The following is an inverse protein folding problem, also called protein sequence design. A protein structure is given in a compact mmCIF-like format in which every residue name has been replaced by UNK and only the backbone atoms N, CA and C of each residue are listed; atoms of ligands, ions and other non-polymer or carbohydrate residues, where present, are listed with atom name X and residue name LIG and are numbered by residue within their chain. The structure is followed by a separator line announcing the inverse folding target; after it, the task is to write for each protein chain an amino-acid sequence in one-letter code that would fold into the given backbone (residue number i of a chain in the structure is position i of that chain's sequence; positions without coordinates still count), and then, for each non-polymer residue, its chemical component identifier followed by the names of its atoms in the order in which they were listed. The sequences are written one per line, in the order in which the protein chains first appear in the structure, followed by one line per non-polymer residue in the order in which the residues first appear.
data_IF_224229428289
#
_entry.id   IF_224229428289
#
_cell.length_a   1.000
_cell.length_b   1.000
_cell.length_c   1.000
_cell.angle_alpha   90.00
_cell.angle_beta   90.00
_cell.angle_gamma   90.00
#
_symmetry.space_group_name_H-M   'P 1'
#
loop_
_entity.id
_entity.type
_entity.pdbx_description
1 polymer ?
#
# COMPACT_ATOMS: atom_id res chain seq x y z
N UNK A 1 7.61 -27.05 15.17
CA UNK A 1 6.84 -25.56 13.96
C UNK A 1 6.79 -25.88 12.87
N UNK A 2 5.70 -24.98 12.27
CA UNK A 2 5.22 -25.29 10.84
C UNK A 2 5.91 -24.54 10.21
N UNK A 3 5.98 -25.10 8.74
CA UNK A 3 7.56 -24.07 7.95
C UNK A 3 6.51 -22.85 7.49
N UNK A 4 6.83 -21.70 7.94
CA UNK A 4 6.56 -20.26 7.54
C UNK A 4 5.56 -20.62 5.85
N UNK A 5 4.95 -20.17 5.61
CA UNK A 5 4.48 -19.91 3.77
C UNK A 5 4.50 -18.53 3.91
N UNK A 6 4.94 -17.57 3.16
CA UNK A 6 5.25 -16.35 2.61
C UNK A 6 4.14 -15.51 2.37
N UNK A 7 3.10 -14.54 2.76
CA UNK A 7 2.21 -14.37 2.35
C UNK A 7 2.48 -12.45 2.05
N UNK A 8 2.08 -12.31 1.15
CA UNK A 8 2.21 -10.55 0.64
C UNK A 8 1.13 -10.43 0.19
N UNK A 9 1.53 -8.81 -0.40
CA UNK A 9 0.38 -7.78 -1.57
C UNK A 9 1.73 -7.80 -2.56
N UNK A 10 1.18 -7.99 -3.81
CA UNK A 10 2.08 -7.34 -4.87
C UNK A 10 1.55 -5.68 -5.39
N UNK A 11 2.32 -5.15 -5.32
CA UNK A 11 1.98 -3.64 -5.60
C UNK A 11 2.14 -3.41 -7.23
N UNK A 12 1.83 -2.72 -8.41
CA UNK A 12 2.20 -2.07 -9.48
C UNK A 12 2.53 -0.90 -9.49
N UNK A 13 2.78 -0.08 -9.76
CA UNK A 13 3.48 1.24 -9.78
C UNK A 13 3.75 2.29 -10.89
N UNK A 14 2.94 2.79 -11.62
CA UNK A 14 2.51 3.45 -12.70
C UNK A 14 3.02 4.95 -12.90
N UNK A 15 3.73 5.57 -13.08
CA UNK A 15 4.08 7.15 -13.09
C UNK A 15 3.62 7.18 -14.50
N UNK A 16 2.51 8.41 -14.72
CA UNK A 16 1.61 8.27 -15.72
C UNK A 16 2.13 9.77 -15.87
N UNK A 17 2.17 10.38 -17.10
CA UNK A 17 2.08 12.06 -17.62
C UNK A 17 0.87 12.31 -18.16
N UNK A 18 0.12 12.79 -17.03
CA UNK A 18 -1.22 13.99 -16.66
C UNK A 18 -2.05 14.22 -18.13
N UNK A 19 -1.21 14.56 -19.00
CA UNK A 19 -1.91 15.20 -20.36
C UNK A 19 -2.48 13.99 -21.26
N UNK A 20 -1.30 13.07 -21.62
CA UNK A 20 -1.84 11.88 -22.15
C UNK A 20 -1.92 10.89 -21.34
N UNK A 21 -1.85 10.52 -20.35
CA UNK A 21 -2.43 9.48 -19.76
C UNK A 21 -1.07 8.23 -20.06
N UNK A 22 0.07 8.22 -20.91
CA UNK A 22 1.22 7.45 -21.03
C UNK A 22 1.45 7.08 -19.74
N UNK A 23 1.93 5.56 -19.66
CA UNK A 23 2.74 5.24 -18.85
C UNK A 23 4.39 5.56 -19.12
N UNK A 24 4.51 6.87 -18.36
CA UNK A 24 6.30 6.93 -18.08
C UNK A 24 7.00 5.89 -17.88
N UNK A 25 6.48 5.45 -16.74
CA UNK A 25 7.51 3.81 -16.16
C UNK A 25 6.07 3.04 -15.34
N UNK A 26 7.09 2.03 -15.12
CA UNK A 26 6.40 0.98 -14.65
C UNK A 26 6.88 -0.09 -13.47
N UNK A 27 6.66 -0.15 -12.46
CA UNK A 27 7.71 -1.36 -11.99
C UNK A 27 6.19 -2.25 -10.73
N UNK A 28 6.93 -3.37 -10.93
CA UNK A 28 5.80 -3.95 -9.67
C UNK A 28 7.06 -4.96 -8.63
N UNK A 29 6.66 -4.95 -7.33
CA UNK A 29 7.48 -5.20 -6.09
C UNK A 29 6.39 -5.88 -5.39
N UNK A 30 7.07 -6.58 -4.38
CA UNK A 30 6.61 -7.08 -3.12
C UNK A 30 6.39 -6.53 -2.16
N UNK A 31 5.36 -6.64 -0.99
CA UNK A 31 5.84 -5.94 0.75
C UNK A 31 6.51 -6.87 1.09
N UNK A 32 6.34 -6.26 2.51
CA UNK A 32 6.64 -6.98 3.83
C UNK A 32 4.84 -6.76 4.85
N UNK A 33 4.50 -8.01 5.19
CA UNK A 33 3.69 -7.73 5.89
C UNK A 33 4.18 -7.77 6.94
N UNK A 34 3.67 -6.45 8.17
CA UNK A 34 4.14 -6.71 9.48
C UNK A 34 3.49 -7.14 10.26
N UNK A 35 4.26 -7.58 11.19
CA UNK A 35 3.81 -8.73 12.36
C UNK A 35 1.79 -8.37 12.75
N UNK A 36 1.78 -7.20 13.06
CA UNK A 36 0.26 -6.80 13.23
C UNK A 36 -0.47 -6.78 12.23
N UNK A 37 -0.05 -6.86 10.63
CA UNK A 37 -1.00 -6.79 9.75
C UNK A 37 -1.09 -8.88 9.39
N UNK A 38 -0.02 -9.43 9.73
CA UNK A 38 -0.42 -11.14 9.83
C UNK A 38 -1.76 -11.60 10.59
N UNK A 39 -1.11 -11.15 11.83
CA UNK A 39 -2.16 -11.02 13.02
C UNK A 39 -3.48 -10.66 12.66
N UNK A 40 -3.42 -9.76 12.21
CA UNK A 40 -4.94 -9.58 12.04
C UNK A 40 -5.49 -10.19 10.41
N UNK A 41 -5.01 -10.87 9.54
CA UNK A 41 -5.39 -11.25 8.57
C UNK A 41 -5.41 -12.89 9.56
N UNK A 42 -4.71 -13.38 10.01
CA UNK A 42 -5.00 -14.59 10.82
C UNK A 42 -6.12 -14.84 11.25
N UNK A 43 -6.22 -13.90 12.49
CA UNK A 43 -7.59 -13.21 13.49
C UNK A 43 -8.51 -13.26 12.92
N UNK A 44 -8.86 -12.74 11.61
CA UNK A 44 -10.02 -12.40 10.89
C UNK A 44 -10.49 -13.78 10.22
N UNK A 45 -9.59 -14.34 9.50
CA UNK A 45 -9.66 -15.62 8.60
C UNK A 45 -10.27 -16.63 10.09
N UNK A 46 -9.50 -16.94 11.12
CA UNK A 46 -9.93 -18.29 12.06
C UNK A 46 -10.28 -18.17 13.11
N UNK A 47 -9.71 -16.60 13.76
CA UNK A 47 -10.25 -16.44 14.60
C UNK A 47 -11.46 -15.62 15.67
N UNK A 48 -12.44 -15.07 14.17
CA UNK A 48 -13.32 -14.44 14.33
C UNK A 48 -13.06 -12.62 14.86
N UNK A 49 -12.19 -12.59 14.68
CA UNK A 49 -12.00 -11.05 14.80
C UNK A 49 -12.32 -10.25 13.93
N UNK A 50 -13.13 -8.94 14.57
CA UNK A 50 -14.19 -8.17 13.50
C UNK A 50 -12.90 -7.47 11.81
N UNK A 51 -13.27 -7.90 10.85
CA UNK A 51 -12.75 -7.04 9.66
C UNK A 51 -12.84 -5.57 9.64
N UNK A 52 -11.57 -5.20 9.31
CA UNK A 52 -11.63 -4.00 8.73
C UNK A 52 -12.18 -3.57 7.56
N UNK A 53 -13.17 -2.67 7.22
CA UNK A 53 -14.03 -2.64 6.53
C UNK A 53 -13.40 -2.07 5.55
N UNK A 54 -12.41 -0.68 5.72
CA UNK A 54 -11.70 -0.19 4.59
C UNK A 54 -10.48 0.00 4.86
N UNK A 55 -9.65 0.05 3.45
CA UNK A 55 -7.96 -0.13 3.74
C UNK A 55 -7.64 1.34 2.96
N UNK A 56 -6.43 2.10 3.09
CA UNK A 56 -6.29 3.20 2.37
C UNK A 56 -4.49 3.43 2.22
N UNK A 57 -4.42 3.64 1.69
CA UNK A 57 -2.98 4.10 0.61
C UNK A 57 -1.98 5.22 1.45
N UNK A 58 -0.86 4.71 2.26
CA UNK A 58 -0.31 5.72 2.87
C UNK A 58 1.09 5.59 1.93
N UNK A 59 1.22 6.74 1.11
CA UNK A 59 2.75 6.96 0.39
C UNK A 59 3.86 7.47 1.31
N UNK A 60 4.77 7.18 1.32
CA UNK A 60 6.04 7.82 1.97
C UNK A 60 7.39 8.23 1.12
N UNK A 61 8.51 9.09 1.95
CA UNK A 61 9.00 9.87 1.41
C UNK A 61 11.07 9.36 1.79
N UNK A 62 11.16 8.61 2.97
CA UNK A 62 12.02 8.73 3.89
C UNK A 62 12.42 7.87 3.18
N UNK A 63 14.01 7.19 2.80
CA UNK A 63 14.52 5.69 2.25
C UNK A 63 14.60 4.60 3.89
N UNK A 64 13.16 4.67 3.95
CA UNK A 64 13.24 3.41 4.98
C UNK A 64 12.96 2.12 4.65
N UNK A 65 13.42 1.17 5.12
CA UNK A 65 13.06 -0.28 4.68
C UNK A 65 12.08 -0.85 6.09
N UNK A 66 10.83 -1.11 5.16
CA UNK A 66 10.00 -1.91 6.41
C UNK A 66 10.45 -2.86 7.51
N UNK A 67 9.92 -2.93 8.30
CA UNK A 67 10.67 -4.13 9.18
C UNK A 67 9.16 -4.54 9.83
N UNK A 68 9.12 -6.25 10.50
CA UNK A 68 8.29 -6.70 11.02
C UNK A 68 7.59 -5.54 12.29
N UNK A 69 8.15 -5.49 12.86
CA UNK A 69 7.86 -4.79 14.27
C UNK A 69 7.29 -3.35 13.74
N UNK A 70 6.81 -2.98 12.07
CA UNK A 70 6.28 -1.59 12.24
C UNK A 70 4.70 -1.78 12.46
N UNK A 71 4.73 -0.79 12.72
CA UNK A 71 2.90 -0.56 13.33
C UNK A 71 2.26 0.52 12.60
N UNK A 72 0.98 0.82 12.59
CA UNK A 72 0.73 1.81 12.22
C UNK A 72 0.87 2.99 13.58
N UNK A 73 0.93 2.94 14.06
CA UNK A 73 1.22 3.88 15.43
C UNK A 73 2.81 4.88 15.20
N UNK A 74 3.90 3.62 14.37
CA UNK A 74 5.06 3.92 14.32
C UNK A 74 5.53 4.29 12.95
N UNK A 75 4.82 3.52 11.96
CA UNK A 75 5.17 3.76 10.99
C UNK A 75 5.22 4.95 9.96
N UNK A 76 4.00 5.72 10.17
CA UNK A 76 4.07 7.19 9.44
C UNK A 76 4.87 7.94 9.73
N UNK A 77 5.44 8.04 10.86
CA UNK A 77 6.67 9.06 11.25
C UNK A 77 8.44 8.54 11.21
N UNK A 78 8.62 6.85 11.05
CA UNK A 78 9.77 6.54 10.60
C UNK A 78 9.93 6.19 9.07
N UNK A 79 8.92 6.24 8.27
CA UNK A 79 8.93 5.80 6.93
C UNK A 79 8.51 7.31 6.42
N UNK A 80 8.40 8.48 6.85
CA UNK A 80 7.72 9.86 6.63
C UNK A 80 7.05 10.07 6.20
N UNK A 81 5.63 9.89 6.62
CA UNK A 81 4.24 10.15 5.27
C UNK A 81 4.17 11.10 4.75
N UNK A 82 3.74 10.97 3.42
CA UNK A 82 3.96 11.92 2.61
C UNK A 82 2.45 12.45 2.46
N UNK A 83 2.05 13.79 3.18
CA UNK A 83 0.59 14.25 3.28
C UNK A 83 0.06 15.25 2.49
N UNK A 84 1.32 15.92 1.36
CA UNK A 84 1.54 16.84 0.62
C UNK A 84 0.38 16.51 -0.94
N UNK A 85 0.25 15.16 -0.70
CA UNK A 85 -0.83 15.10 -2.05
C UNK A 85 -2.44 15.74 -1.92
N UNK A 86 -2.78 15.30 -3.36
CA UNK A 86 -4.46 16.31 -3.21
C UNK A 86 -5.14 15.88 -2.31
N UNK A 87 -6.45 15.77 -1.65
CA UNK A 87 -7.25 15.44 -1.18
C UNK A 87 -7.22 15.54 0.69
N UNK A 88 -8.55 15.30 0.96
CA UNK A 88 -7.94 15.80 2.74
C UNK A 88 -7.75 14.57 3.11
N UNK A 89 -7.80 13.09 2.94
CA UNK A 89 -7.66 11.54 3.30
C UNK A 89 -6.43 11.09 2.76
N UNK A 90 -6.20 9.95 2.83
CA UNK A 90 -5.70 9.03 2.19
C UNK A 90 -7.10 8.06 1.69
N UNK A 91 -6.37 8.31 0.33
CA UNK A 91 -6.73 7.65 -0.81
C UNK A 91 -7.39 5.80 -0.75
N UNK A 92 -8.44 5.96 -0.13
CA UNK A 92 -9.27 4.85 -0.37
C UNK A 92 -8.63 3.22 -1.39
N UNK A 93 -8.35 2.22 -0.77
CA UNK A 93 -8.01 1.18 -2.19
C UNK A 93 -9.11 0.41 -1.30
N UNK A 94 -9.93 0.21 -2.83
CA UNK A 94 -11.04 -0.59 -3.13
C UNK A 94 -11.12 -1.27 -4.05
N UNK A 95 -11.38 -2.46 -3.28
CA UNK A 95 -10.92 -3.97 -4.27
C UNK A 95 -12.19 -4.57 -4.43
N UNK A 96 -12.20 -5.23 -5.92
CA UNK A 96 -13.01 -6.14 -5.97
C UNK A 96 -13.52 -7.44 -5.18
N UNK A 97 -14.51 -8.54 -5.03
CA UNK A 97 -14.65 -9.46 -4.59
C UNK A 97 -13.74 -10.43 -4.99
N UNK A 98 -13.25 -11.05 -3.73
CA UNK A 98 -12.45 -12.30 -4.58
C UNK A 98 -12.86 -13.10 -5.64
N UNK A 99 -12.25 -13.77 -6.13
CA UNK A 99 -12.58 -14.72 -8.18
C UNK A 99 -10.74 -15.24 -8.22
N UNK A 100 -10.94 -16.13 -8.41
CA UNK A 100 -9.54 -17.34 -8.83
C UNK A 100 -8.63 -16.89 -7.85
N UNK A 101 -8.60 -16.85 -6.41
CA UNK A 101 -8.14 -16.72 -5.12
C UNK A 101 -7.21 -15.48 -5.68
N UNK A 102 -7.83 -14.24 -6.12
CA UNK A 102 -7.17 -13.23 -5.94
C UNK A 102 -8.12 -12.26 -5.48
N UNK A 103 -7.40 -10.93 -5.02
CA UNK A 103 -8.46 -9.98 -4.54
C UNK A 103 -7.41 -8.71 -4.89
N UNK A 104 -7.91 -7.69 -5.62
CA UNK A 104 -7.08 -6.20 -6.13
C UNK A 104 -8.13 -5.57 -6.32
N UNK A 105 -7.34 -4.42 -6.84
CA UNK A 105 -8.14 -2.63 -6.76
C UNK A 105 -7.82 -2.52 -8.42
N UNK A 106 -7.38 -3.07 -9.23
CA UNK A 106 -7.49 -3.33 -10.77
C UNK A 106 -8.57 -2.22 -11.65
N UNK A 107 -9.77 -2.69 -11.25
CA UNK A 107 -10.73 -1.97 -11.83
C UNK A 107 -11.05 -0.20 -10.82
N UNK A 108 -10.45 -0.03 -10.08
CA UNK A 108 -10.23 1.16 -9.37
C UNK A 108 -8.66 1.70 -8.74
N UNK A 109 -7.63 1.70 -9.83
CA UNK A 109 -6.47 1.56 -9.24
C UNK A 109 -6.56 3.06 -8.21
N UNK A 110 -5.73 3.11 -7.31
CA UNK A 110 -5.27 4.53 -7.16
C UNK A 110 -4.58 5.64 -7.61
N UNK A 111 -5.05 6.45 -7.57
CA UNK A 111 -3.85 7.92 -8.17
C UNK A 111 -3.73 8.97 -7.55
N UNK A 112 -2.67 8.96 -6.93
CA UNK A 112 -2.01 9.94 -6.13
C UNK A 112 -1.65 10.98 -7.20
N UNK A 113 -1.86 12.32 -6.46
CA UNK A 113 -1.40 13.79 -7.52
C UNK A 113 -0.73 14.51 -6.60
N UNK A 114 0.15 15.07 -6.92
CA UNK A 114 1.09 16.05 -6.34
C UNK A 114 1.25 17.31 -6.99
N UNK A 115 1.01 18.60 -5.91
CA UNK A 115 1.13 19.87 -6.27
C UNK A 115 2.47 20.41 -6.10
N UNK A 116 3.51 19.54 -6.16
CA UNK A 116 4.76 19.85 -6.19
C UNK A 116 5.80 18.83 -6.29
N UNK A 117 6.84 18.90 -7.02
CA UNK A 117 8.06 17.75 -7.32
C UNK A 117 8.78 16.75 -5.86
N UNK A 118 8.09 15.74 -5.70
CA UNK A 118 8.01 14.74 -4.24
C UNK A 118 8.28 13.61 -4.91
N UNK A 119 9.32 12.65 -4.47
CA UNK A 119 10.31 11.59 -4.62
C UNK A 119 9.26 10.88 -3.44
N UNK A 120 8.67 10.18 -3.60
CA UNK A 120 8.14 8.76 -3.18
C UNK A 120 8.68 7.19 -3.61
N UNK A 121 9.51 7.26 -2.07
CA UNK A 121 10.08 5.98 -1.93
C UNK A 121 9.32 4.35 -1.41
N UNK A 122 8.19 4.74 -1.33
CA UNK A 122 7.34 3.42 -1.13
C UNK A 122 6.06 4.02 -0.57
N UNK A 123 5.22 3.13 -0.58
CA UNK A 123 4.02 3.36 -0.06
C UNK A 123 3.42 1.90 0.83
N UNK A 124 2.26 1.97 1.35
CA UNK A 124 1.94 1.08 2.63
C UNK A 124 0.34 1.23 2.75
N UNK A 125 -0.31 0.03 2.91
CA UNK A 125 -1.81 -0.50 3.16
C UNK A 125 -2.32 -0.02 4.87
N UNK A 126 -3.02 1.25 5.19
CA UNK A 126 -2.99 1.19 6.72
C UNK A 126 -4.62 1.56 7.10
N UNK A 127 -4.98 0.90 7.72
CA UNK A 127 -6.82 0.92 8.69
C UNK A 127 -7.03 2.92 8.57
N UNK A 128 -6.68 3.61 8.78
CA UNK A 128 -7.46 5.24 8.73
C UNK A 128 -6.90 5.93 7.80
N UNK A 129 -8.02 7.04 7.75
CA UNK A 129 -7.83 7.82 6.57
C UNK A 129 -7.45 8.79 6.93
N UNK A 130 -7.27 9.62 8.24
CA UNK A 130 -6.15 10.91 8.50
C UNK A 130 -4.74 10.27 8.38
N UNK A 131 -4.59 11.22 7.36
CA UNK A 131 -3.22 11.79 7.00
C UNK A 131 -2.13 11.86 8.29
N UNK A 132 -0.98 11.59 8.37
CA UNK A 132 -0.40 11.41 9.45
C UNK A 132 -0.64 11.06 10.51
N UNK A 133 -1.83 10.31 10.76
CA UNK A 133 -2.34 9.46 12.46
C UNK A 133 -1.87 8.60 12.34
N UNK A 134 -0.91 8.21 13.61
CA UNK A 134 -0.57 7.41 14.57
C UNK A 134 -1.75 6.28 14.85
N UNK A 135 -2.17 5.84 14.17
CA UNK A 135 -3.39 4.49 14.38
C UNK A 135 -3.93 4.01 13.54
N UNK A 136 -4.57 2.41 14.38
CA UNK A 136 -4.69 1.22 12.98
C UNK A 136 -4.05 0.22 13.33
N UNK A 137 -4.07 -0.10 12.26
CA UNK A 137 -3.40 -1.78 11.58
C UNK A 137 -3.18 -1.36 10.07
N UNK A 138 -1.48 -1.69 10.31
CA UNK A 138 -0.70 -1.56 9.04
C UNK A 138 -0.79 -3.10 8.68
N UNK A 139 -1.50 -3.20 7.24
CA UNK A 139 -1.80 -4.74 6.45
C UNK A 139 0.02 -4.65 6.30
N UNK A 140 0.26 -3.91 5.07
CA UNK A 140 1.08 -4.05 4.08
C UNK A 140 2.04 -2.73 4.20
N UNK A 141 3.75 -2.97 3.65
CA UNK A 141 4.49 -2.14 3.40
C UNK A 141 5.11 -2.12 2.36
N UNK A 142 5.72 -1.41 1.42
CA UNK A 142 6.71 -1.37 0.32
C UNK A 142 7.73 -0.47 0.39
N UNK A 143 8.87 -1.07 0.08
CA UNK A 143 9.66 0.01 -0.19
C UNK A 143 10.00 -0.21 -1.97
N UNK A 144 10.11 1.03 -2.45
CA UNK A 144 10.19 0.78 -3.87
C UNK A 144 11.48 0.40 -4.66
N UNK A 145 11.86 -0.05 -5.63
CA UNK A 145 13.00 -0.36 -6.26
C UNK A 145 14.15 0.50 -6.29
N UNK A 146 12.83 1.42 -7.16
CA UNK A 146 13.26 2.71 -7.42
C UNK A 146 12.95 4.31 -6.86
N UNK A 147 13.45 4.78 -6.28
CA UNK A 147 12.07 6.51 -5.90
C UNK A 147 11.62 6.69 -7.24
N UNK A 148 10.11 7.21 -6.76
CA UNK A 148 9.55 7.65 -8.16
C UNK A 148 9.95 9.38 -7.90
N UNK A 149 9.88 9.89 -9.17
CA UNK A 149 10.10 11.21 -8.95
C UNK A 149 9.02 11.87 -9.32
N UNK A 150 7.68 12.34 -8.63
CA UNK A 150 6.36 13.01 -9.41
C UNK A 150 6.26 14.11 -8.89
N UNK A 151 5.53 14.79 -10.11
CA UNK A 151 5.39 16.45 -9.94
C UNK A 151 4.31 16.84 -10.46
N UNK A 152 3.59 18.06 -10.27
CA UNK A 152 2.10 19.05 -11.31
C UNK A 152 1.80 17.92 -12.31
N UNK A 153 2.84 17.60 -13.43
CA UNK A 153 2.44 17.07 -14.85
C UNK A 153 2.53 15.33 -14.56
N UNK A 154 2.78 14.77 -13.40
CA UNK A 154 2.48 13.51 -13.53
C UNK A 154 1.40 12.78 -12.21
N UNK A 155 1.18 11.69 -12.57
CA UNK A 155 0.53 10.89 -11.58
C UNK A 155 1.02 9.42 -11.56
N UNK A 156 0.64 9.57 -9.77
CA UNK A 156 1.34 7.63 -9.37
C UNK A 156 0.35 7.16 -9.62
N UNK A 157 -0.13 6.17 -10.42
CA UNK A 157 -1.06 5.18 -10.02
C UNK A 157 -0.42 3.65 -9.85
N UNK A 158 -1.50 3.40 -8.63
CA UNK A 158 -0.85 2.18 -7.53
C UNK A 158 -2.15 1.24 -7.63
N UNK A 159 -1.96 0.21 -8.28
CA UNK A 159 -2.14 -1.22 -8.13
C UNK A 159 -1.95 -1.78 -7.19
N UNK A 160 -2.71 -2.62 -6.42
CA UNK A 160 -2.04 -3.72 -4.76
C UNK A 160 -3.53 -4.54 -5.24
N UNK A 161 -2.95 -5.76 -4.73
CA UNK A 161 -3.34 -7.11 -5.00
C UNK A 161 -2.72 -8.20 -3.81
N UNK A 162 -3.56 -9.11 -3.55
CA UNK A 162 -2.91 -10.46 -2.82
C UNK A 162 -3.73 -11.42 -3.82
N UNK A 163 -2.79 -12.78 -4.10
CA UNK A 163 -3.40 -13.44 -4.94
C UNK A 163 -3.15 -14.90 -3.99
N UNK A 164 -3.79 -15.60 -3.33
CA UNK A 164 -3.66 -17.06 -2.55
C UNK A 164 -3.68 -18.24 -3.97
N UNK A 165 -2.47 -19.16 -3.70
CA UNK A 165 -2.09 -20.57 -4.22
C UNK A 165 -2.26 -21.60 -3.21
N UNK A 166 -3.50 -22.47 -3.43
CA UNK A 166 -3.57 -23.80 -2.28
C UNK A 166 -1.75 -24.40 -2.66
N UNK A 167 -0.99 -24.96 -1.36
CA UNK A 167 0.04 -25.79 -1.90
C UNK A 167 -0.28 -26.96 -2.33
N UNK A 168 0.24 -27.93 -2.86
CA UNK A 168 -0.14 -29.08 -4.40
C UNK A 168 -0.28 -29.98 -3.07
#
# INVERSE_FOLDING_TARGET
MIDPTKVGFTYRLDVLDRRTGEVLSSETVHNLMPETGIHHALDVLLNGASQVTQWYLLPFGNNYTPQPSDTAATFPALAGEITTYAGATRPAVVTGAASGGTVTNDANRVELNFPAVTTVQGAALISTPTKGAAAGILLSAVKFASPKVVDPESILRVLVGIEFASLS
#
